data_IF_990810519527
#
_entry.id   IF_990810519527
#
_cell.length_a   1.000
_cell.length_b   1.000
_cell.length_c   1.000
_cell.angle_alpha   90.00
_cell.angle_beta   90.00
_cell.angle_gamma   90.00
#
_symmetry.space_group_name_H-M   'P 1'
#
loop_
_entity.id
_entity.type
_entity.pdbx_description
1 polymer ?
2 polymer ?
3 non-polymer ?
4 non-polymer ?
5 water ?
#
# COMPACT_ATOMS: atom_id res chain seq x y z
N UNK A 9 -21.47 -13.78 -2.87
CA UNK A 9 -21.45 -15.26 -2.97
C UNK A 9 -21.28 -15.94 -1.60
N UNK A 10 -20.86 -15.18 -0.59
CA UNK A 10 -20.45 -15.79 0.70
C UNK A 10 -21.57 -16.52 1.44
N UNK A 11 -21.44 -17.84 1.54
CA UNK A 11 -22.38 -18.66 2.30
C UNK A 11 -21.71 -19.19 3.57
N UNK A 12 -22.27 -18.84 4.73
CA UNK A 12 -21.83 -19.41 6.00
C UNK A 12 -22.52 -20.74 6.30
N UNK A 13 -23.52 -21.07 5.48
CA UNK A 13 -24.15 -22.39 5.51
C UNK A 13 -23.27 -23.48 4.88
N UNK A 14 -22.67 -23.14 3.73
CA UNK A 14 -21.78 -24.04 2.99
C UNK A 14 -20.42 -24.24 3.70
N UNK A 15 -19.89 -23.16 4.27
CA UNK A 15 -18.68 -23.25 5.09
C UNK A 15 -18.82 -24.23 6.26
N UNK A 16 -19.96 -24.18 6.95
CA UNK A 16 -20.20 -25.00 8.15
C UNK A 16 -20.42 -26.47 7.83
N UNK A 17 -21.27 -26.75 6.85
CA UNK A 17 -21.38 -28.08 6.24
C UNK A 17 -20.02 -28.74 6.02
N UNK A 18 -19.18 -28.11 5.19
CA UNK A 18 -17.92 -28.72 4.77
C UNK A 18 -16.80 -28.48 5.79
N UNK A 19 -17.18 -28.30 7.04
CA UNK A 19 -16.24 -28.13 8.13
C UNK A 19 -15.89 -29.49 8.68
N UNK A 20 -16.84 -30.42 8.55
CA UNK A 20 -16.61 -31.83 8.89
C UNK A 20 -15.73 -32.51 7.83
N UNK A 21 -15.63 -31.88 6.67
CA UNK A 21 -14.64 -32.27 5.68
C UNK A 21 -13.19 -31.96 6.10
N UNK A 22 -13.02 -31.34 7.26
CA UNK A 22 -11.69 -31.02 7.76
C UNK A 22 -11.34 -32.01 8.85
N UNK A 23 -10.17 -32.60 8.75
CA UNK A 23 -9.81 -33.74 9.57
C UNK A 23 -8.29 -33.70 9.78
N UNK A 24 -7.82 -34.35 10.83
CA UNK A 24 -6.39 -34.42 11.13
C UNK A 24 -5.55 -33.13 11.18
N UNK A 25 -5.94 -32.19 12.03
CA UNK A 25 -5.13 -31.02 12.33
C UNK A 25 -3.84 -31.29 13.09
N UNK A 26 -2.79 -30.55 12.81
CA UNK A 26 -1.56 -30.68 13.58
C UNK A 26 -0.75 -29.41 13.55
N UNK A 27 0.08 -29.21 14.56
CA UNK A 27 0.90 -28.02 14.63
C UNK A 27 2.35 -28.29 14.29
N UNK A 28 2.92 -27.54 13.36
CA UNK A 28 4.28 -27.81 12.91
C UNK A 28 5.20 -26.68 13.35
N UNK A 29 6.50 -26.95 13.52
CA UNK A 29 7.45 -25.86 13.71
C UNK A 29 7.56 -24.99 12.45
N UNK A 30 8.26 -23.84 12.55
CA UNK A 30 8.17 -22.89 11.42
C UNK A 30 8.94 -23.43 10.22
N UNK A 31 8.40 -23.26 8.99
CA UNK A 31 9.18 -23.67 7.80
C UNK A 31 10.34 -22.72 7.58
N UNK A 32 11.32 -23.06 6.74
CA UNK A 32 12.37 -22.08 6.49
C UNK A 32 11.82 -20.83 5.79
N UNK A 33 10.92 -21.02 4.83
CA UNK A 33 10.18 -19.93 4.19
C UNK A 33 8.82 -20.46 3.75
N UNK A 34 7.90 -19.57 3.45
CA UNK A 34 6.61 -19.99 2.87
C UNK A 34 5.84 -18.80 2.38
N UNK A 35 4.70 -19.06 1.76
CA UNK A 35 3.81 -17.98 1.43
C UNK A 35 2.38 -18.45 1.63
N UNK A 36 1.49 -17.53 1.96
CA UNK A 36 0.08 -17.89 2.17
C UNK A 36 -0.77 -17.33 1.03
N UNK A 37 -1.69 -18.15 0.50
CA UNK A 37 -2.63 -17.74 -0.57
C UNK A 37 -4.03 -18.27 -0.23
N UNK A 38 -5.10 -17.68 -0.81
CA UNK A 38 -6.46 -18.13 -0.54
C UNK A 38 -6.95 -19.08 -1.63
N UNK A 39 -7.91 -19.97 -1.30
CA UNK A 39 -8.58 -20.78 -2.29
C UNK A 39 -10.09 -20.69 -2.14
N UNK A 40 -10.77 -20.52 -3.26
CA UNK A 40 -12.21 -20.30 -3.26
C UNK A 40 -12.93 -21.57 -3.63
N UNK A 41 -13.86 -21.98 -2.75
CA UNK A 41 -14.53 -23.27 -2.85
C UNK A 41 -15.97 -23.09 -3.22
N UNK A 42 -16.41 -23.89 -4.19
CA UNK A 42 -17.83 -24.03 -4.52
C UNK A 42 -18.17 -25.50 -4.66
N UNK A 43 -19.41 -25.86 -4.30
CA UNK A 43 -19.98 -27.15 -4.72
C UNK A 43 -20.95 -27.01 -5.89
N UNK A 44 -20.96 -28.01 -6.80
CA UNK A 44 -21.99 -28.10 -7.85
C UNK A 44 -23.40 -28.12 -7.22
N UNK A 45 -23.57 -28.95 -6.20
CA UNK A 45 -24.84 -29.08 -5.48
C UNK A 45 -25.39 -27.80 -4.82
N UNK A 46 -24.60 -26.74 -4.80
CA UNK A 46 -25.04 -25.50 -4.14
C UNK A 46 -24.73 -24.24 -4.96
N UNK A 47 -25.30 -24.16 -6.17
CA UNK A 47 -24.96 -23.03 -7.05
C UNK A 47 -25.23 -21.72 -6.35
N UNK A 48 -24.34 -20.74 -6.52
CA UNK A 48 -24.50 -19.45 -5.87
C UNK A 48 -23.67 -19.26 -4.61
N UNK A 49 -23.31 -20.38 -3.97
CA UNK A 49 -22.63 -20.35 -2.68
C UNK A 49 -21.13 -20.68 -2.78
N UNK A 50 -20.31 -19.91 -2.07
CA UNK A 50 -18.86 -20.12 -2.06
C UNK A 50 -18.28 -19.84 -0.68
N UNK A 51 -17.17 -20.49 -0.35
CA UNK A 51 -16.38 -20.05 0.80
C UNK A 51 -14.88 -20.19 0.58
N UNK A 52 -14.11 -19.34 1.24
CA UNK A 52 -12.67 -19.37 1.04
C UNK A 52 -11.98 -20.11 2.17
N UNK A 53 -10.75 -20.54 1.90
CA UNK A 53 -9.82 -20.92 2.95
C UNK A 53 -8.39 -20.61 2.46
N UNK A 54 -7.40 -20.95 3.28
CA UNK A 54 -6.05 -20.50 3.07
C UNK A 54 -5.19 -21.71 2.88
N UNK A 55 -4.13 -21.55 2.10
CA UNK A 55 -3.09 -22.55 1.94
C UNK A 55 -1.80 -21.89 2.37
N UNK A 56 -0.93 -22.62 3.09
CA UNK A 56 0.42 -22.18 3.24
C UNK A 56 1.32 -23.10 2.43
N UNK A 57 2.21 -22.51 1.64
CA UNK A 57 3.05 -23.24 0.69
C UNK A 57 4.46 -23.30 1.21
N UNK A 58 4.95 -24.51 1.48
CA UNK A 58 6.27 -24.66 2.15
C UNK A 58 7.22 -25.52 1.34
N UNK A 59 8.53 -25.39 1.60
CA UNK A 59 9.51 -26.17 0.82
C UNK A 59 9.40 -27.67 1.11
N UNK A 60 9.69 -28.48 0.09
CA UNK A 60 9.66 -29.93 0.25
C UNK A 60 8.44 -30.58 -0.35
N UNK A 61 8.63 -31.83 -0.78
CA UNK A 61 7.57 -32.55 -1.47
C UNK A 61 6.95 -33.50 -0.47
N UNK A 62 5.72 -33.24 -0.05
CA UNK A 62 5.07 -34.00 1.03
C UNK A 62 3.62 -34.38 0.67
N UNK A 63 3.44 -35.11 -0.45
CA UNK A 63 2.11 -35.53 -0.89
C UNK A 63 1.37 -36.31 0.19
N UNK A 64 2.12 -37.07 0.99
CA UNK A 64 1.55 -37.84 2.10
C UNK A 64 0.78 -37.00 3.13
N UNK A 65 1.08 -35.70 3.20
CA UNK A 65 0.38 -34.79 4.12
C UNK A 65 -0.94 -34.31 3.58
N UNK A 66 -1.20 -34.57 2.30
CA UNK A 66 -2.42 -34.08 1.65
C UNK A 66 -3.48 -35.18 1.63
N UNK A 67 -4.73 -34.79 1.75
CA UNK A 67 -5.85 -35.59 1.28
C UNK A 67 -5.59 -36.09 -0.14
N UNK A 68 -6.06 -37.30 -0.48
CA UNK A 68 -5.68 -37.88 -1.78
C UNK A 68 -6.24 -37.09 -2.96
N UNK A 69 -7.39 -36.46 -2.77
CA UNK A 69 -7.91 -35.60 -3.81
C UNK A 69 -7.04 -34.36 -4.12
N UNK A 70 -6.10 -34.01 -3.25
CA UNK A 70 -5.18 -32.92 -3.52
C UNK A 70 -3.81 -33.41 -3.93
N UNK A 71 -3.63 -34.74 -4.03
CA UNK A 71 -2.29 -35.23 -4.30
C UNK A 71 -1.97 -35.19 -5.78
N UNK A 72 -1.89 -33.96 -6.32
CA UNK A 72 -1.44 -33.77 -7.69
C UNK A 72 -0.33 -32.76 -7.70
N UNK A 73 0.51 -32.84 -8.72
CA UNK A 73 1.74 -32.09 -8.74
C UNK A 73 1.68 -31.08 -9.90
N UNK A 74 1.88 -29.80 -9.63
CA UNK A 74 2.05 -28.94 -10.79
C UNK A 74 3.47 -28.46 -10.96
N UNK A 75 3.84 -28.21 -12.21
CA UNK A 75 5.20 -27.77 -12.53
C UNK A 75 5.35 -26.31 -12.85
N UNK A 76 6.46 -25.75 -12.39
CA UNK A 76 6.92 -24.47 -12.90
C UNK A 76 7.50 -24.70 -14.32
N UNK A 77 7.66 -23.63 -15.09
CA UNK A 77 8.07 -23.70 -16.49
C UNK A 77 9.50 -24.25 -16.63
N UNK A 78 9.76 -25.03 -17.68
CA UNK A 78 11.12 -25.56 -17.98
C UNK A 78 11.76 -26.41 -16.89
N UNK A 79 10.99 -27.23 -16.18
CA UNK A 79 11.58 -28.15 -15.20
C UNK A 79 12.36 -27.44 -14.09
N UNK A 80 11.76 -26.41 -13.48
CA UNK A 80 12.47 -25.61 -12.48
C UNK A 80 11.81 -25.63 -11.09
N UNK A 81 11.05 -26.69 -10.82
CA UNK A 81 10.42 -26.92 -9.50
C UNK A 81 8.99 -27.35 -9.69
N UNK A 82 8.28 -27.57 -8.58
CA UNK A 82 6.92 -28.11 -8.64
C UNK A 82 6.20 -27.73 -7.36
N UNK A 83 4.90 -27.92 -7.32
CA UNK A 83 4.17 -27.66 -6.08
C UNK A 83 3.06 -28.68 -5.97
N UNK A 84 3.02 -29.41 -4.88
CA UNK A 84 1.91 -30.32 -4.58
C UNK A 84 0.67 -29.59 -4.12
N UNK A 85 -0.48 -29.98 -4.66
CA UNK A 85 -1.78 -29.51 -4.19
C UNK A 85 -2.32 -28.39 -5.07
N UNK A 86 -1.53 -28.04 -6.09
CA UNK A 86 -1.93 -27.02 -7.05
C UNK A 86 -2.29 -27.74 -8.37
N UNK A 87 -3.38 -27.35 -8.99
CA UNK A 87 -3.96 -28.20 -10.01
C UNK A 87 -3.52 -27.88 -11.44
N UNK A 88 -2.82 -26.77 -11.64
CA UNK A 88 -2.47 -26.34 -12.99
C UNK A 88 -1.03 -25.89 -13.00
N UNK A 89 -0.35 -26.13 -14.11
CA UNK A 89 1.07 -25.76 -14.25
C UNK A 89 1.25 -24.26 -14.12
N UNK A 90 2.46 -23.87 -13.70
CA UNK A 90 2.78 -22.49 -13.45
C UNK A 90 3.66 -21.93 -14.56
N UNK A 91 3.19 -20.86 -15.23
CA UNK A 91 3.78 -20.34 -16.48
C UNK A 91 5.01 -19.46 -16.31
N UNK A 92 5.75 -19.64 -15.22
CA UNK A 92 7.05 -19.02 -15.06
C UNK A 92 7.93 -19.98 -14.28
N UNK A 93 9.23 -19.73 -14.26
CA UNK A 93 10.19 -20.57 -13.58
C UNK A 93 10.15 -20.47 -12.06
N UNK A 94 10.54 -21.58 -11.40
CA UNK A 94 10.75 -21.59 -9.96
C UNK A 94 12.23 -21.55 -9.61
N UNK A 95 12.55 -21.83 -8.34
CA UNK A 95 13.92 -21.84 -7.84
C UNK A 95 14.44 -23.28 -7.57
N UNK A 96 14.03 -24.21 -8.43
CA UNK A 96 14.48 -25.62 -8.39
C UNK A 96 14.14 -26.42 -7.13
N UNK A 97 13.00 -26.12 -6.51
CA UNK A 97 12.64 -26.70 -5.22
C UNK A 97 11.24 -27.22 -5.50
N UNK A 98 10.88 -28.33 -4.89
CA UNK A 98 9.50 -28.73 -4.92
C UNK A 98 8.87 -28.22 -3.63
N UNK A 99 7.62 -27.78 -3.70
CA UNK A 99 6.94 -27.21 -2.54
C UNK A 99 5.72 -28.05 -2.28
N UNK A 100 5.06 -27.82 -1.14
CA UNK A 100 3.75 -28.45 -0.88
C UNK A 100 2.77 -27.42 -0.34
N UNK A 101 1.58 -27.35 -0.94
CA UNK A 101 0.55 -26.40 -0.45
C UNK A 101 -0.32 -27.07 0.60
N UNK A 102 -0.22 -26.61 1.85
CA UNK A 102 -0.97 -27.21 2.93
C UNK A 102 -2.14 -26.31 3.40
N UNK A 103 -3.28 -26.93 3.67
CA UNK A 103 -4.38 -26.15 4.22
C UNK A 103 -3.98 -25.54 5.57
N UNK A 104 -4.21 -24.23 5.72
CA UNK A 104 -3.65 -23.52 6.87
C UNK A 104 -4.78 -23.18 7.84
N UNK A 105 -4.67 -23.71 9.04
CA UNK A 105 -5.67 -23.40 10.05
C UNK A 105 -5.23 -22.13 10.78
N UNK A 106 -3.95 -22.00 11.09
CA UNK A 106 -3.49 -20.85 11.85
C UNK A 106 -1.99 -20.72 11.71
N UNK A 107 -1.51 -19.50 11.46
CA UNK A 107 -0.07 -19.23 11.62
C UNK A 107 0.12 -18.41 12.88
N UNK A 108 0.96 -18.90 13.77
CA UNK A 108 1.07 -18.36 15.13
C UNK A 108 2.18 -17.35 15.18
N UNK A 109 2.16 -16.56 16.26
CA UNK A 109 3.12 -15.52 16.44
C UNK A 109 4.53 -15.99 16.49
N UNK A 110 4.75 -17.20 17.03
CA UNK A 110 6.11 -17.76 17.02
C UNK A 110 6.55 -18.31 15.67
N UNK A 111 5.67 -18.31 14.68
CA UNK A 111 6.04 -18.89 13.38
C UNK A 111 5.49 -20.30 13.10
N UNK A 112 4.98 -20.96 14.13
CA UNK A 112 4.44 -22.30 13.96
C UNK A 112 3.26 -22.15 13.01
N UNK A 113 2.98 -23.20 12.26
CA UNK A 113 1.77 -23.25 11.42
C UNK A 113 0.93 -24.46 11.80
N UNK A 114 -0.36 -24.23 12.05
CA UNK A 114 -1.29 -25.30 12.26
C UNK A 114 -1.96 -25.61 10.95
N UNK A 115 -1.85 -26.86 10.53
CA UNK A 115 -2.33 -27.28 9.22
C UNK A 115 -3.28 -28.44 9.39
N UNK A 116 -4.03 -28.73 8.33
CA UNK A 116 -5.05 -29.74 8.41
C UNK A 116 -5.17 -30.40 7.05
N UNK A 117 -5.86 -31.53 7.00
CA UNK A 117 -6.22 -32.21 5.77
C UNK A 117 -7.67 -31.88 5.50
N UNK A 118 -8.04 -31.77 4.23
CA UNK A 118 -9.35 -31.31 3.87
C UNK A 118 -9.82 -32.18 2.70
N UNK A 119 -11.06 -32.63 2.76
CA UNK A 119 -11.60 -33.48 1.73
C UNK A 119 -12.03 -32.57 0.58
N UNK A 120 -11.15 -32.36 -0.40
CA UNK A 120 -11.41 -31.38 -1.48
C UNK A 120 -10.36 -31.58 -2.55
N UNK A 121 -10.60 -31.00 -3.74
CA UNK A 121 -9.69 -31.09 -4.89
C UNK A 121 -8.63 -30.02 -4.77
N UNK A 122 -7.66 -30.02 -5.68
CA UNK A 122 -6.52 -29.09 -5.61
C UNK A 122 -6.92 -27.64 -5.93
N UNK A 123 -6.04 -26.66 -5.68
CA UNK A 123 -6.34 -25.25 -6.01
C UNK A 123 -6.30 -25.09 -7.53
N UNK A 124 -7.41 -24.70 -8.14
CA UNK A 124 -7.46 -24.51 -9.60
C UNK A 124 -7.35 -23.04 -9.99
N UNK A 125 -7.07 -22.77 -11.26
CA UNK A 125 -7.10 -21.40 -11.75
C UNK A 125 -5.80 -20.70 -11.40
N UNK A 126 -5.67 -19.43 -11.79
CA UNK A 126 -4.34 -18.84 -11.76
C UNK A 126 -4.09 -17.93 -10.54
N UNK A 127 -5.03 -17.86 -9.58
CA UNK A 127 -4.86 -16.93 -8.47
C UNK A 127 -3.69 -17.22 -7.52
N UNK A 128 -3.16 -18.44 -7.54
CA UNK A 128 -1.98 -18.83 -6.71
C UNK A 128 -0.69 -18.21 -7.26
N UNK A 129 -0.74 -17.68 -8.48
CA UNK A 129 0.52 -17.27 -9.15
C UNK A 129 1.29 -16.17 -8.43
N UNK A 130 0.58 -15.24 -7.82
CA UNK A 130 1.29 -14.08 -7.24
C UNK A 130 2.10 -14.59 -6.04
N UNK A 131 1.47 -15.34 -5.15
CA UNK A 131 2.22 -15.92 -4.00
C UNK A 131 3.40 -16.81 -4.40
N UNK A 132 3.21 -17.61 -5.44
CA UNK A 132 4.26 -18.51 -5.97
C UNK A 132 5.42 -17.74 -6.57
N UNK A 133 5.12 -16.71 -7.38
CA UNK A 133 6.15 -15.84 -7.91
C UNK A 133 6.95 -15.22 -6.76
N UNK A 134 6.26 -14.78 -5.72
CA UNK A 134 7.00 -14.14 -4.63
C UNK A 134 7.87 -15.18 -3.85
N UNK A 135 7.32 -16.37 -3.66
CA UNK A 135 7.96 -17.45 -2.90
C UNK A 135 9.26 -17.83 -3.59
N UNK A 136 9.23 -17.97 -4.91
CA UNK A 136 10.41 -18.43 -5.62
C UNK A 136 11.39 -17.33 -6.01
N UNK A 137 10.95 -16.07 -5.95
CA UNK A 137 11.81 -14.96 -6.37
C UNK A 137 12.25 -14.07 -5.22
N UNK A 138 11.37 -13.85 -4.25
CA UNK A 138 11.51 -12.71 -3.37
C UNK A 138 11.59 -13.06 -1.87
N UNK A 139 10.92 -14.15 -1.47
CA UNK A 139 10.93 -14.59 -0.07
C UNK A 139 12.07 -15.58 0.15
N UNK A 140 12.92 -15.32 1.14
CA UNK A 140 14.07 -16.19 1.43
C UNK A 140 13.95 -16.82 2.80
N UNK A 141 13.22 -16.18 3.70
CA UNK A 141 13.23 -16.52 5.11
C UNK A 141 11.85 -16.16 5.65
N UNK A 142 11.18 -17.10 6.30
CA UNK A 142 9.96 -16.78 7.06
C UNK A 142 8.70 -16.78 6.18
N UNK A 143 7.55 -16.59 6.80
CA UNK A 143 6.34 -16.55 6.03
C UNK A 143 5.71 -15.17 6.23
N UNK A 144 5.55 -14.36 5.14
CA UNK A 144 4.90 -13.04 5.34
C UNK A 144 3.50 -13.18 5.95
N UNK A 145 3.15 -12.36 6.92
CA UNK A 145 1.81 -12.43 7.50
C UNK A 145 0.80 -11.71 6.63
N UNK A 146 0.61 -12.22 5.40
CA UNK A 146 -0.23 -11.58 4.39
C UNK A 146 -0.75 -12.70 3.50
N UNK A 147 -1.91 -12.50 2.90
CA UNK A 147 -2.45 -13.46 1.98
C UNK A 147 -2.42 -12.86 0.59
N UNK A 148 -1.74 -13.54 -0.35
CA UNK A 148 -1.54 -13.03 -1.69
C UNK A 148 -2.48 -13.73 -2.67
N UNK A 149 -3.10 -12.94 -3.53
CA UNK A 149 -3.93 -13.51 -4.58
C UNK A 149 -3.86 -12.67 -5.84
N UNK A 150 -3.57 -13.32 -6.98
CA UNK A 150 -3.49 -12.62 -8.23
C UNK A 150 -2.86 -13.46 -9.30
N UNK A 151 -3.27 -13.24 -10.54
CA UNK A 151 -2.62 -13.92 -11.65
C UNK A 151 -1.47 -13.06 -12.10
N UNK A 152 -0.44 -13.68 -12.67
CA UNK A 152 0.77 -12.98 -13.10
C UNK A 152 0.77 -12.89 -14.64
N UNK A 153 1.01 -11.71 -15.18
CA UNK A 153 0.93 -11.51 -16.65
C UNK A 153 2.14 -12.15 -17.32
N UNK A 154 2.03 -12.29 -18.63
CA UNK A 154 3.12 -12.78 -19.46
C UNK A 154 4.46 -12.03 -19.29
N UNK A 155 4.42 -10.78 -18.88
CA UNK A 155 5.68 -10.08 -18.59
C UNK A 155 6.30 -10.53 -17.26
N UNK A 156 5.59 -11.40 -16.51
CA UNK A 156 6.14 -11.94 -15.25
C UNK A 156 6.28 -10.96 -14.11
N UNK A 157 5.60 -9.81 -14.22
CA UNK A 157 5.70 -8.77 -13.21
C UNK A 157 4.34 -8.14 -12.90
N UNK A 158 3.52 -7.98 -13.93
CA UNK A 158 2.26 -7.30 -13.76
C UNK A 158 1.24 -8.26 -13.19
N UNK A 159 0.49 -7.82 -12.20
CA UNK A 159 -0.51 -8.67 -11.59
C UNK A 159 -1.87 -8.39 -12.23
N UNK A 160 -2.66 -9.45 -12.43
CA UNK A 160 -3.91 -9.42 -13.15
C UNK A 160 -5.00 -9.89 -12.19
N UNK A 161 -6.20 -9.29 -12.23
CA UNK A 161 -7.26 -9.60 -11.25
C UNK A 161 -7.80 -11.02 -11.38
N UNK A 162 -8.41 -11.51 -10.31
CA UNK A 162 -8.84 -12.91 -10.24
C UNK A 162 -10.27 -12.91 -9.77
N UNK A 163 -10.89 -14.10 -9.71
CA UNK A 163 -12.32 -14.23 -9.33
C UNK A 163 -12.39 -14.46 -7.84
N UNK A 164 -13.48 -14.04 -7.22
CA UNK A 164 -13.74 -14.39 -5.85
C UNK A 164 -12.97 -13.59 -4.81
N UNK A 165 -12.55 -12.39 -5.19
CA UNK A 165 -11.72 -11.58 -4.28
C UNK A 165 -12.33 -11.38 -2.89
N UNK A 166 -13.64 -11.16 -2.82
CA UNK A 166 -14.33 -10.91 -1.55
C UNK A 166 -14.40 -12.16 -0.70
N UNK A 167 -14.59 -13.32 -1.33
CA UNK A 167 -14.44 -14.59 -0.63
C UNK A 167 -13.02 -14.77 -0.08
N UNK A 168 -12.00 -14.42 -0.86
CA UNK A 168 -10.63 -14.57 -0.42
C UNK A 168 -10.38 -13.65 0.78
N UNK A 169 -10.98 -12.45 0.77
CA UNK A 169 -10.68 -11.43 1.80
C UNK A 169 -11.31 -11.88 3.12
N UNK A 170 -12.51 -12.44 3.04
CA UNK A 170 -13.15 -12.98 4.21
C UNK A 170 -12.27 -14.10 4.80
N UNK A 171 -11.80 -15.00 3.94
CA UNK A 171 -10.91 -16.07 4.43
C UNK A 171 -9.65 -15.48 5.08
N UNK A 172 -9.05 -14.46 4.46
CA UNK A 172 -7.87 -13.84 5.05
C UNK A 172 -8.19 -13.26 6.42
N UNK A 173 -9.32 -12.54 6.51
CA UNK A 173 -9.66 -11.78 7.74
C UNK A 173 -10.01 -12.68 8.89
N UNK A 174 -10.71 -13.77 8.61
CA UNK A 174 -10.94 -14.83 9.60
C UNK A 174 -9.66 -15.35 10.24
N UNK A 175 -8.53 -15.21 9.56
CA UNK A 175 -7.29 -15.73 10.09
C UNK A 175 -6.46 -14.61 10.63
N UNK A 176 -7.04 -13.41 10.70
CA UNK A 176 -6.28 -12.27 11.21
C UNK A 176 -5.28 -11.69 10.23
N UNK A 177 -5.48 -11.91 8.93
CA UNK A 177 -4.49 -11.47 7.95
C UNK A 177 -5.06 -10.52 6.90
N UNK A 178 -4.25 -9.57 6.41
CA UNK A 178 -4.69 -8.74 5.29
C UNK A 178 -4.66 -9.50 3.95
N UNK A 179 -5.56 -9.19 3.03
CA UNK A 179 -5.44 -9.71 1.65
C UNK A 179 -4.67 -8.75 0.76
N UNK A 180 -3.75 -9.32 -0.03
CA UNK A 180 -2.88 -8.55 -0.90
C UNK A 180 -3.11 -8.96 -2.36
N UNK A 181 -3.43 -7.96 -3.20
CA UNK A 181 -3.72 -8.21 -4.62
C UNK A 181 -3.74 -6.90 -5.41
N UNK A 182 -4.15 -6.98 -6.69
CA UNK A 182 -4.11 -5.83 -7.58
C UNK A 182 -5.44 -5.09 -7.72
N UNK A 183 -6.51 -5.56 -7.08
CA UNK A 183 -7.86 -5.18 -7.46
C UNK A 183 -8.73 -4.72 -6.30
N UNK A 184 -9.87 -4.07 -6.61
CA UNK A 184 -10.76 -3.68 -5.52
C UNK A 184 -11.23 -4.91 -4.75
N UNK A 185 -11.31 -4.74 -3.44
CA UNK A 185 -11.67 -5.80 -2.53
C UNK A 185 -10.48 -6.26 -1.67
N UNK A 186 -9.24 -6.05 -2.11
CA UNK A 186 -8.09 -6.40 -1.25
C UNK A 186 -7.84 -5.33 -0.16
N UNK A 187 -6.94 -5.62 0.77
CA UNK A 187 -6.56 -4.63 1.79
C UNK A 187 -5.35 -3.78 1.38
N UNK A 188 -4.33 -4.40 0.79
CA UNK A 188 -3.22 -3.64 0.23
C UNK A 188 -3.08 -3.96 -1.24
N UNK A 189 -2.99 -2.92 -2.05
CA UNK A 189 -3.09 -3.08 -3.48
C UNK A 189 -1.70 -2.99 -4.02
N UNK A 190 -1.33 -3.97 -4.85
CA UNK A 190 0.00 -4.00 -5.46
C UNK A 190 -0.17 -4.15 -6.97
N UNK A 191 0.45 -3.26 -7.76
CA UNK A 191 0.25 -3.31 -9.20
C UNK A 191 1.09 -4.43 -9.81
N UNK A 192 2.18 -4.79 -9.14
CA UNK A 192 3.14 -5.70 -9.72
C UNK A 192 3.99 -6.41 -8.66
N UNK A 193 4.85 -7.32 -9.09
CA UNK A 193 5.58 -8.14 -8.15
C UNK A 193 6.64 -7.37 -7.39
N UNK A 194 7.22 -6.34 -8.00
CA UNK A 194 8.21 -5.47 -7.27
C UNK A 194 7.54 -4.81 -6.11
N UNK A 195 6.37 -4.24 -6.38
CA UNK A 195 5.67 -3.60 -5.31
C UNK A 195 5.30 -4.59 -4.22
N UNK A 196 4.89 -5.81 -4.59
CA UNK A 196 4.51 -6.83 -3.58
C UNK A 196 5.78 -7.27 -2.82
N UNK A 197 6.90 -7.33 -3.52
CA UNK A 197 8.14 -7.64 -2.84
C UNK A 197 8.50 -6.53 -1.85
N UNK A 198 8.31 -5.29 -2.28
CA UNK A 198 8.68 -4.15 -1.47
C UNK A 198 7.73 -4.07 -0.29
N UNK A 199 6.49 -4.46 -0.49
CA UNK A 199 5.58 -4.58 0.66
C UNK A 199 6.09 -5.61 1.70
N UNK A 200 6.48 -6.78 1.21
CA UNK A 200 7.03 -7.83 2.12
C UNK A 200 8.23 -7.29 2.92
N UNK A 201 9.19 -6.69 2.23
CA UNK A 201 10.38 -6.17 2.89
C UNK A 201 10.10 -5.03 3.87
N UNK A 202 9.15 -4.17 3.52
CA UNK A 202 8.66 -3.12 4.43
C UNK A 202 7.96 -3.66 5.67
N UNK A 203 7.30 -4.82 5.57
CA UNK A 203 6.58 -5.37 6.74
C UNK A 203 5.13 -4.90 6.85
N UNK A 204 4.83 -3.80 6.17
CA UNK A 204 3.47 -3.26 6.12
C UNK A 204 3.49 -2.19 5.01
N UNK A 205 2.32 -1.63 4.66
CA UNK A 205 2.30 -0.49 3.75
C UNK A 205 3.19 0.62 4.32
N UNK A 206 4.06 1.17 3.50
CA UNK A 206 4.80 2.32 3.99
C UNK A 206 3.85 3.44 4.42
N UNK A 207 4.25 4.18 5.45
CA UNK A 207 3.39 5.15 6.10
C UNK A 207 3.86 6.56 5.70
N UNK A 208 2.91 7.44 5.41
CA UNK A 208 3.23 8.85 5.12
C UNK A 208 2.60 9.70 6.16
N UNK A 209 3.43 10.49 6.83
CA UNK A 209 2.93 11.39 7.88
C UNK A 209 3.14 12.83 7.40
N UNK A 210 2.03 13.56 7.19
CA UNK A 210 2.04 15.03 7.02
C UNK A 210 1.90 15.79 8.36
N UNK B 8 12.42 9.68 14.29
CA UNK B 8 12.79 9.45 12.87
C UNK B 8 13.96 10.32 12.43
N UNK B 9 15.00 9.71 11.86
CA UNK B 9 16.19 10.47 11.46
C UNK B 9 16.44 10.23 9.98
N UNK B 10 16.97 11.24 9.29
CA UNK B 10 17.05 11.19 7.85
C UNK B 10 17.84 9.95 7.46
N UNK B 11 17.36 9.22 6.47
CA UNK B 11 18.10 8.07 5.99
C UNK B 11 18.16 8.02 4.48
N UNK B 12 19.34 8.28 3.94
CA UNK B 12 19.54 8.21 2.51
C UNK B 12 19.27 6.81 1.93
N UNK B 13 19.58 5.77 2.68
CA UNK B 13 19.28 4.44 2.19
C UNK B 13 17.81 4.20 2.09
N UNK B 14 17.07 4.55 3.13
CA UNK B 14 15.63 4.37 3.11
C UNK B 14 15.02 5.11 1.90
N UNK B 15 15.55 6.31 1.64
CA UNK B 15 15.04 7.17 0.56
C UNK B 15 15.25 6.51 -0.79
N UNK B 16 16.47 6.03 -1.05
CA UNK B 16 16.77 5.45 -2.35
C UNK B 16 16.00 4.14 -2.57
N UNK B 17 15.81 3.39 -1.50
CA UNK B 17 15.09 2.15 -1.61
C UNK B 17 13.60 2.44 -1.93
N UNK B 18 12.95 3.23 -1.10
CA UNK B 18 11.53 3.49 -1.28
C UNK B 18 11.23 4.19 -2.60
N UNK B 19 12.04 5.19 -2.93
CA UNK B 19 11.80 5.96 -4.15
C UNK B 19 11.98 5.15 -5.41
N UNK B 20 12.83 4.12 -5.33
CA UNK B 20 13.07 3.32 -6.53
C UNK B 20 11.79 2.52 -6.82
N UNK B 21 10.85 2.53 -5.88
CA UNK B 21 9.53 1.97 -6.20
C UNK B 21 8.50 2.93 -6.80
N UNK B 22 8.83 4.23 -6.88
CA UNK B 22 7.87 5.20 -7.44
C UNK B 22 7.68 4.85 -8.92
N UNK B 23 6.50 5.12 -9.48
CA UNK B 23 6.23 4.63 -10.83
C UNK B 23 5.19 5.52 -11.54
N UNK B 24 5.11 5.39 -12.88
CA UNK B 24 4.12 6.09 -13.70
C UNK B 24 4.18 7.62 -13.57
N UNK B 25 5.31 8.19 -13.94
CA UNK B 25 5.45 9.62 -13.93
C UNK B 25 4.62 10.25 -15.03
N UNK B 26 4.07 11.42 -14.76
CA UNK B 26 3.38 12.14 -15.82
C UNK B 26 3.46 13.61 -15.61
N UNK B 27 3.48 14.34 -16.72
CA UNK B 27 3.58 15.79 -16.66
C UNK B 27 2.23 16.41 -17.03
N UNK B 28 1.66 17.15 -16.09
CA UNK B 28 0.36 17.80 -16.25
C UNK B 28 0.54 19.30 -16.50
N UNK B 29 -0.45 19.94 -17.17
CA UNK B 29 -0.39 21.40 -17.33
C UNK B 29 -0.61 22.13 -15.98
N UNK B 30 -0.36 23.45 -15.94
CA UNK B 30 -0.44 24.15 -14.65
C UNK B 30 -1.86 24.11 -14.06
N UNK B 31 -1.99 23.70 -12.79
CA UNK B 31 -3.33 23.76 -12.19
C UNK B 31 -3.78 25.21 -11.98
N UNK B 32 -5.09 25.45 -11.85
CA UNK B 32 -5.57 26.82 -11.66
C UNK B 32 -5.00 27.41 -10.35
N UNK B 33 -4.89 26.59 -9.31
CA UNK B 33 -4.16 26.95 -8.08
C UNK B 33 -3.64 25.68 -7.41
N UNK B 34 -2.79 25.81 -6.40
CA UNK B 34 -2.37 24.63 -5.62
C UNK B 34 -1.50 25.03 -4.46
N UNK B 35 -1.09 24.05 -3.68
CA UNK B 35 -0.18 24.31 -2.56
C UNK B 35 0.71 23.07 -2.40
N UNK B 36 1.93 23.30 -1.92
CA UNK B 36 2.93 22.24 -1.78
C UNK B 36 3.20 21.99 -0.30
N UNK B 37 3.03 20.75 0.14
CA UNK B 37 3.36 20.36 1.49
C UNK B 37 4.32 19.16 1.54
N UNK B 38 5.01 18.95 2.69
CA UNK B 38 5.98 17.83 2.78
C UNK B 38 5.32 16.64 3.50
N UNK B 39 5.70 15.44 3.08
CA UNK B 39 5.35 14.26 3.88
C UNK B 39 6.59 13.49 4.33
N UNK B 40 6.43 12.78 5.43
CA UNK B 40 7.51 11.95 6.00
C UNK B 40 7.20 10.47 5.82
N UNK B 41 8.14 9.76 5.21
CA UNK B 41 7.96 8.32 4.90
C UNK B 41 8.64 7.46 5.94
N UNK B 42 7.95 6.43 6.44
CA UNK B 42 8.56 5.39 7.25
C UNK B 42 8.00 4.02 6.89
N UNK B 43 8.79 2.97 7.17
CA UNK B 43 8.31 1.56 7.11
C UNK B 43 8.60 0.83 8.41
N UNK B 44 7.74 -0.13 8.75
CA UNK B 44 7.86 -0.90 9.99
C UNK B 44 9.22 -1.58 10.21
N UNK B 45 9.86 -2.01 9.14
CA UNK B 45 11.08 -2.81 9.25
C UNK B 45 12.34 -1.96 9.27
N UNK B 46 12.17 -0.65 9.32
CA UNK B 46 13.34 0.22 9.43
C UNK B 46 13.10 1.26 10.50
N UNK B 47 12.93 0.81 11.75
CA UNK B 47 12.58 1.71 12.84
C UNK B 47 13.65 2.80 13.02
N UNK B 48 13.19 4.01 13.31
CA UNK B 48 14.10 5.14 13.48
C UNK B 48 14.65 5.76 12.21
N UNK B 49 14.28 5.25 11.04
CA UNK B 49 14.71 5.89 9.78
C UNK B 49 13.53 6.62 9.09
N UNK B 50 13.80 7.71 8.37
CA UNK B 50 12.73 8.43 7.66
C UNK B 50 13.32 9.24 6.53
N UNK B 51 12.46 9.56 5.56
CA UNK B 51 12.77 10.62 4.59
C UNK B 51 11.49 11.35 4.12
N UNK B 52 11.69 12.54 3.55
CA UNK B 52 10.55 13.35 3.14
C UNK B 52 10.42 13.47 1.64
N UNK B 53 9.22 13.77 1.18
CA UNK B 53 9.04 14.20 -0.21
C UNK B 53 7.89 15.23 -0.19
N UNK B 54 7.40 15.60 -1.36
CA UNK B 54 6.43 16.70 -1.47
C UNK B 54 5.17 16.23 -2.13
N UNK B 55 4.06 16.80 -1.68
CA UNK B 55 2.79 16.65 -2.32
C UNK B 55 2.38 18.04 -2.88
N UNK B 56 1.80 18.03 -4.09
CA UNK B 56 1.10 19.19 -4.60
C UNK B 56 -0.40 18.91 -4.57
N UNK B 57 -1.13 19.78 -3.88
CA UNK B 57 -2.57 19.62 -3.74
C UNK B 57 -3.31 20.54 -4.71
N UNK B 58 -4.09 19.95 -5.62
CA UNK B 58 -4.67 20.73 -6.70
C UNK B 58 -6.17 20.51 -6.78
N UNK B 59 -6.90 21.49 -7.34
CA UNK B 59 -8.37 21.39 -7.41
C UNK B 59 -8.79 20.33 -8.41
N UNK B 60 -9.87 19.63 -8.10
CA UNK B 60 -10.38 18.57 -8.96
C UNK B 60 -10.14 17.22 -8.29
N UNK B 61 -11.05 16.29 -8.53
CA UNK B 61 -10.95 14.94 -8.01
C UNK B 61 -10.24 14.04 -9.04
N UNK B 62 -9.01 13.61 -8.74
CA UNK B 62 -8.25 12.70 -9.63
C UNK B 62 -7.80 11.44 -8.90
N UNK B 63 -8.71 10.78 -8.18
CA UNK B 63 -8.19 9.61 -7.43
C UNK B 63 -7.43 8.61 -8.31
N UNK B 64 -7.78 8.55 -9.59
CA UNK B 64 -7.20 7.54 -10.48
C UNK B 64 -5.72 7.81 -10.77
N UNK B 65 -5.26 9.01 -10.46
CA UNK B 65 -3.87 9.36 -10.68
C UNK B 65 -3.04 8.96 -9.46
N UNK B 66 -3.72 8.53 -8.38
CA UNK B 66 -3.01 8.06 -7.18
C UNK B 66 -2.80 6.53 -7.23
N UNK B 67 -1.69 6.07 -6.64
CA UNK B 67 -1.60 4.66 -6.25
C UNK B 67 -2.83 4.31 -5.45
N UNK B 68 -3.39 3.10 -5.65
CA UNK B 68 -4.70 2.87 -5.02
C UNK B 68 -4.68 2.86 -3.50
N UNK B 69 -3.52 2.64 -2.88
CA UNK B 69 -3.50 2.69 -1.42
C UNK B 69 -3.70 4.12 -0.91
N UNK B 70 -3.57 5.11 -1.79
CA UNK B 70 -3.76 6.50 -1.39
C UNK B 70 -5.14 6.98 -1.82
N UNK B 71 -5.95 6.09 -2.38
CA UNK B 71 -7.27 6.52 -2.85
C UNK B 71 -8.26 6.53 -1.72
N UNK B 72 -8.03 7.44 -0.77
CA UNK B 72 -8.87 7.64 0.38
C UNK B 72 -9.37 9.11 0.30
N UNK B 73 -10.61 9.36 0.70
CA UNK B 73 -11.19 10.70 0.54
C UNK B 73 -11.41 11.30 1.92
N UNK B 74 -10.85 12.47 2.18
CA UNK B 74 -11.17 13.16 3.42
C UNK B 74 -12.00 14.40 3.20
N UNK B 75 -12.71 14.82 4.25
CA UNK B 75 -13.68 15.91 4.14
C UNK B 75 -13.30 17.06 5.02
N UNK B 76 -13.48 18.29 4.51
CA UNK B 76 -13.48 19.46 5.36
C UNK B 76 -14.75 19.49 6.20
N UNK B 77 -14.71 20.28 7.28
CA UNK B 77 -15.81 20.37 8.22
C UNK B 77 -17.11 20.84 7.54
N UNK B 78 -18.24 20.27 7.96
CA UNK B 78 -19.58 20.75 7.60
C UNK B 78 -19.85 20.66 6.12
N UNK B 79 -19.36 19.62 5.48
CA UNK B 79 -19.68 19.44 4.08
C UNK B 79 -19.25 20.63 3.20
N UNK B 80 -17.99 21.02 3.29
CA UNK B 80 -17.49 22.17 2.52
C UNK B 80 -16.30 21.81 1.62
N UNK B 81 -16.25 20.56 1.18
CA UNK B 81 -15.23 20.13 0.23
C UNK B 81 -14.48 18.89 0.70
N UNK B 82 -13.48 18.46 -0.04
CA UNK B 82 -12.85 17.17 0.23
C UNK B 82 -11.50 17.15 -0.45
N UNK B 83 -10.67 16.17 -0.09
CA UNK B 83 -9.34 16.00 -0.68
C UNK B 83 -9.06 14.50 -0.75
N UNK B 84 -8.76 14.05 -1.96
CA UNK B 84 -8.25 12.72 -2.19
C UNK B 84 -6.80 12.66 -1.83
N UNK B 85 -6.39 11.54 -1.22
CA UNK B 85 -4.98 11.32 -0.86
C UNK B 85 -4.59 11.76 0.57
N UNK B 86 -5.56 12.17 1.37
CA UNK B 86 -5.29 12.66 2.74
C UNK B 86 -6.15 11.75 3.60
N UNK B 87 -5.57 11.19 4.66
CA UNK B 87 -6.20 10.07 5.36
C UNK B 87 -7.11 10.42 6.52
N UNK B 88 -7.09 11.68 6.98
CA UNK B 88 -7.99 12.12 8.06
C UNK B 88 -8.79 13.35 7.64
N UNK B 89 -9.98 13.50 8.21
CA UNK B 89 -10.81 14.67 7.96
C UNK B 89 -10.12 15.95 8.47
N UNK B 90 -10.52 17.09 7.92
CA UNK B 90 -9.89 18.37 8.22
C UNK B 90 -10.86 19.19 9.09
N UNK B 91 -10.38 19.64 10.26
CA UNK B 91 -11.27 20.19 11.29
C UNK B 91 -11.64 21.67 11.05
N UNK B 92 -11.61 22.14 9.81
CA UNK B 92 -12.13 23.46 9.50
C UNK B 92 -12.79 23.37 8.12
N UNK B 93 -13.46 24.45 7.69
CA UNK B 93 -14.17 24.42 6.42
C UNK B 93 -13.27 24.64 5.22
N UNK B 94 -13.63 24.03 4.09
CA UNK B 94 -12.94 24.29 2.83
C UNK B 94 -13.77 25.29 2.05
N UNK B 95 -13.44 25.50 0.77
CA UNK B 95 -14.16 26.43 -0.09
C UNK B 95 -14.99 25.63 -1.11
N UNK B 96 -15.53 24.48 -0.69
CA UNK B 96 -16.49 23.73 -1.52
C UNK B 96 -15.91 23.18 -2.80
N UNK B 97 -14.62 22.84 -2.79
CA UNK B 97 -13.95 22.25 -3.95
C UNK B 97 -13.49 20.84 -3.50
N UNK B 98 -13.53 19.86 -4.39
CA UNK B 98 -12.79 18.64 -4.13
C UNK B 98 -11.41 18.73 -4.73
N UNK B 99 -10.41 18.41 -3.92
CA UNK B 99 -9.01 18.53 -4.34
C UNK B 99 -8.41 17.13 -4.40
N UNK B 100 -7.19 17.05 -4.93
CA UNK B 100 -6.42 15.84 -4.92
C UNK B 100 -5.00 16.18 -4.53
N UNK B 101 -4.45 15.39 -3.62
CA UNK B 101 -3.09 15.55 -3.14
C UNK B 101 -2.13 14.58 -3.82
N UNK B 102 -1.29 15.08 -4.73
CA UNK B 102 -0.51 14.22 -5.61
C UNK B 102 0.98 14.31 -5.28
N UNK B 103 1.69 13.18 -5.37
CA UNK B 103 3.15 13.26 -5.21
C UNK B 103 3.75 14.15 -6.25
N UNK B 104 4.57 15.09 -5.80
CA UNK B 104 5.13 16.07 -6.70
C UNK B 104 6.56 15.71 -7.03
N UNK B 105 6.79 15.34 -8.26
CA UNK B 105 8.15 15.03 -8.62
C UNK B 105 8.94 16.28 -8.99
N UNK B 106 8.27 17.25 -9.60
CA UNK B 106 8.93 18.49 -10.03
C UNK B 106 7.86 19.51 -10.41
N UNK B 107 8.04 20.75 -9.97
CA UNK B 107 7.22 21.84 -10.50
C UNK B 107 8.11 22.71 -11.37
N UNK B 108 7.72 22.86 -12.62
CA UNK B 108 8.51 23.57 -13.59
C UNK B 108 8.26 25.08 -13.61
N UNK B 109 9.23 25.84 -14.14
CA UNK B 109 9.16 27.31 -14.22
C UNK B 109 7.96 27.75 -15.04
N UNK B 110 7.56 26.96 -16.03
CA UNK B 110 6.33 27.28 -16.75
C UNK B 110 5.05 26.90 -16.00
N UNK B 111 5.17 26.35 -14.79
CA UNK B 111 3.98 26.02 -14.00
C UNK B 111 3.50 24.58 -14.16
N UNK B 112 3.98 23.86 -15.16
CA UNK B 112 3.63 22.41 -15.28
C UNK B 112 4.09 21.67 -14.04
N UNK B 113 3.31 20.66 -13.65
CA UNK B 113 3.69 19.77 -12.57
C UNK B 113 3.93 18.35 -13.08
N UNK B 114 5.10 17.82 -12.75
CA UNK B 114 5.41 16.42 -12.94
C UNK B 114 5.01 15.63 -11.68
N UNK B 115 4.08 14.70 -11.82
CA UNK B 115 3.68 13.88 -10.67
C UNK B 115 4.04 12.41 -10.90
N UNK B 116 3.88 11.58 -9.88
CA UNK B 116 4.22 10.16 -10.01
C UNK B 116 3.40 9.40 -8.99
N UNK B 117 3.39 8.07 -9.10
CA UNK B 117 2.71 7.23 -8.10
C UNK B 117 3.73 6.74 -7.08
N UNK B 118 3.26 6.62 -5.84
CA UNK B 118 4.11 6.28 -4.73
C UNK B 118 3.37 5.15 -4.01
N UNK B 119 4.11 4.13 -3.61
CA UNK B 119 3.53 3.01 -2.90
C UNK B 119 3.59 3.27 -1.39
N UNK B 120 2.43 3.57 -0.82
CA UNK B 120 2.33 4.03 0.56
C UNK B 120 0.84 4.17 0.83
N UNK B 121 0.53 4.53 2.07
CA UNK B 121 -0.82 4.94 2.44
C UNK B 121 -0.98 6.44 2.25
N UNK B 122 -2.20 6.92 2.49
CA UNK B 122 -2.57 8.31 2.34
C UNK B 122 -1.84 9.16 3.40
N UNK B 123 -1.77 10.45 3.17
CA UNK B 123 -0.99 11.33 4.03
C UNK B 123 -1.74 11.47 5.35
N UNK B 124 -1.10 11.09 6.45
CA UNK B 124 -1.75 11.10 7.77
C UNK B 124 -1.20 12.23 8.63
N UNK B 125 -1.90 12.59 9.70
CA UNK B 125 -1.40 13.50 10.70
C UNK B 125 -1.79 14.95 10.38
N UNK B 126 -1.44 15.89 11.28
CA UNK B 126 -2.08 17.20 11.12
C UNK B 126 -1.20 18.24 10.39
N UNK B 127 0.01 17.85 9.99
CA UNK B 127 0.92 18.78 9.39
C UNK B 127 0.45 19.38 8.05
N UNK B 128 -0.50 18.73 7.37
CA UNK B 128 -1.01 19.25 6.07
C UNK B 128 -1.97 20.43 6.28
N UNK B 129 -2.32 20.70 7.53
CA UNK B 129 -3.38 21.67 7.80
C UNK B 129 -3.02 23.12 7.41
N UNK B 130 -1.78 23.52 7.62
CA UNK B 130 -1.44 24.91 7.24
C UNK B 130 -1.65 25.07 5.72
N UNK B 131 -1.10 24.14 4.94
CA UNK B 131 -1.18 24.23 3.49
C UNK B 131 -2.64 24.15 3.01
N UNK B 132 -3.43 23.25 3.60
CA UNK B 132 -4.83 23.17 3.27
C UNK B 132 -5.59 24.46 3.59
N UNK B 133 -5.34 25.01 4.77
CA UNK B 133 -5.99 26.23 5.17
C UNK B 133 -5.69 27.40 4.22
N UNK B 134 -4.43 27.54 3.83
CA UNK B 134 -4.05 28.58 2.86
C UNK B 134 -4.75 28.30 1.54
N UNK B 135 -4.81 27.02 1.18
CA UNK B 135 -5.33 26.67 -0.15
C UNK B 135 -6.80 27.11 -0.26
N UNK B 136 -7.59 26.85 0.78
CA UNK B 136 -9.01 27.14 0.71
C UNK B 136 -9.35 28.58 1.08
N UNK B 137 -8.43 29.31 1.71
CA UNK B 137 -8.73 30.68 2.19
C UNK B 137 -7.92 31.76 1.48
N UNK B 138 -6.70 31.48 1.06
CA UNK B 138 -5.75 32.56 0.77
C UNK B 138 -5.12 32.50 -0.61
N UNK B 139 -5.11 31.31 -1.20
CA UNK B 139 -4.46 31.13 -2.50
C UNK B 139 -5.58 31.13 -3.55
N UNK B 140 -5.46 31.98 -4.55
CA UNK B 140 -6.50 32.07 -5.60
C UNK B 140 -6.01 31.61 -6.95
N UNK B 141 -4.72 31.75 -7.21
CA UNK B 141 -4.19 31.52 -8.52
C UNK B 141 -2.73 31.06 -8.40
N UNK B 142 -2.35 30.06 -9.18
CA UNK B 142 -0.96 29.61 -9.18
C UNK B 142 -0.63 28.77 -7.95
N UNK B 143 0.61 28.31 -7.90
CA UNK B 143 1.12 27.55 -6.76
C UNK B 143 2.30 28.31 -6.16
N UNK B 144 2.17 28.77 -4.91
CA UNK B 144 3.34 29.44 -4.29
C UNK B 144 4.58 28.54 -4.31
N UNK B 145 5.74 29.11 -4.63
CA UNK B 145 6.97 28.34 -4.67
C UNK B 145 7.61 28.22 -3.29
N UNK B 146 6.96 27.45 -2.43
CA UNK B 146 7.38 27.26 -1.06
C UNK B 146 6.59 26.08 -0.49
N UNK B 147 7.08 25.51 0.61
CA UNK B 147 6.51 24.31 1.17
C UNK B 147 6.03 24.63 2.58
N UNK B 148 4.75 24.37 2.85
CA UNK B 148 4.15 24.68 4.15
C UNK B 148 4.00 23.43 5.00
N UNK B 149 4.40 23.52 6.27
CA UNK B 149 4.10 22.50 7.19
C UNK B 149 3.67 23.06 8.53
N UNK B 150 2.59 22.52 9.07
CA UNK B 150 2.15 22.97 10.38
C UNK B 150 0.73 22.54 10.65
N UNK B 151 0.43 22.31 11.91
CA UNK B 151 -0.91 21.99 12.30
C UNK B 151 -1.60 23.31 12.57
N UNK B 152 -2.94 23.33 12.58
CA UNK B 152 -3.66 24.58 12.79
C UNK B 152 -4.43 24.51 14.11
N UNK B 153 -4.30 25.53 14.97
CA UNK B 153 -4.85 25.46 16.34
C UNK B 153 -6.39 25.54 16.32
N UNK B 154 -7.02 25.41 17.49
CA UNK B 154 -8.48 25.57 17.58
C UNK B 154 -9.01 26.90 17.09
N UNK B 155 -8.22 27.98 17.24
CA UNK B 155 -8.65 29.28 16.74
C UNK B 155 -8.62 29.39 15.21
N UNK B 156 -8.20 28.34 14.50
CA UNK B 156 -8.15 28.32 13.02
C UNK B 156 -7.16 29.31 12.39
N UNK B 157 -6.28 29.89 13.20
CA UNK B 157 -5.38 30.97 12.73
C UNK B 157 -3.92 30.62 13.12
N UNK B 158 -3.73 30.24 14.36
CA UNK B 158 -2.41 30.03 14.91
C UNK B 158 -1.83 28.69 14.44
N UNK B 159 -0.59 28.71 14.00
CA UNK B 159 0.07 27.49 13.55
C UNK B 159 0.71 26.74 14.73
N UNK B 160 0.59 25.42 14.71
CA UNK B 160 1.11 24.57 15.75
C UNK B 160 2.26 23.74 15.18
N UNK B 161 3.38 23.68 15.89
CA UNK B 161 4.59 23.03 15.33
C UNK B 161 4.40 21.52 15.19
N UNK B 162 5.23 20.89 14.36
CA UNK B 162 5.13 19.46 14.12
C UNK B 162 6.49 18.87 14.39
N UNK B 163 6.57 17.54 14.43
CA UNK B 163 7.83 16.87 14.85
C UNK B 163 8.86 16.75 13.74
N UNK B 164 8.44 16.54 12.51
CA UNK B 164 9.46 16.15 11.49
C UNK B 164 10.06 17.33 10.72
N UNK B 165 10.32 18.44 11.42
CA UNK B 165 10.65 19.68 10.70
C UNK B 165 11.92 19.52 9.86
N UNK B 166 12.87 18.72 10.33
CA UNK B 166 14.17 18.65 9.62
C UNK B 166 14.06 17.80 8.36
N UNK B 167 13.31 16.71 8.43
CA UNK B 167 13.07 15.86 7.27
C UNK B 167 12.28 16.65 6.25
N UNK B 168 11.24 17.37 6.69
CA UNK B 168 10.48 18.30 5.80
C UNK B 168 11.36 19.34 5.11
N UNK B 169 12.34 19.88 5.84
CA UNK B 169 13.22 20.92 5.26
C UNK B 169 14.10 20.34 4.16
N UNK B 170 14.65 19.16 4.45
CA UNK B 170 15.52 18.49 3.50
C UNK B 170 14.70 18.20 2.23
N UNK B 171 13.46 17.78 2.39
CA UNK B 171 12.62 17.47 1.21
C UNK B 171 12.38 18.76 0.40
N UNK B 172 12.03 19.83 1.04
CA UNK B 172 11.88 21.10 0.39
C UNK B 172 13.13 21.56 -0.33
N UNK B 173 14.28 21.46 0.31
CA UNK B 173 15.52 21.91 -0.28
C UNK B 173 15.95 21.13 -1.47
N UNK B 174 15.53 19.89 -1.56
CA UNK B 174 15.77 19.09 -2.74
C UNK B 174 15.13 19.68 -3.97
N UNK B 175 14.03 20.36 -3.81
CA UNK B 175 13.38 21.07 -4.93
C UNK B 175 13.81 22.52 -5.05
N UNK B 176 14.82 22.92 -4.27
CA UNK B 176 15.19 24.36 -4.25
C UNK B 176 14.12 25.25 -3.67
N UNK B 177 13.31 24.77 -2.72
CA UNK B 177 12.18 25.54 -2.20
C UNK B 177 12.34 25.80 -0.70
N UNK B 178 11.89 26.98 -0.24
CA UNK B 178 12.00 27.17 1.21
C UNK B 178 10.89 26.44 1.91
N UNK B 179 11.13 26.10 3.17
CA UNK B 179 10.10 25.53 4.04
C UNK B 179 9.53 26.65 4.86
N UNK B 180 8.23 26.58 5.10
CA UNK B 180 7.53 27.65 5.78
C UNK B 180 6.77 27.02 6.90
N UNK B 181 6.92 27.56 8.11
CA UNK B 181 6.19 27.05 9.26
C UNK B 181 6.45 27.97 10.45
N UNK B 182 6.13 27.50 11.65
CA UNK B 182 6.06 28.38 12.80
C UNK B 182 7.18 28.11 13.81
N UNK B 183 8.25 27.41 13.39
CA UNK B 183 9.19 26.76 14.33
C UNK B 183 10.63 26.72 13.81
N UNK B 184 11.59 26.49 14.73
CA UNK B 184 12.98 26.35 14.31
C UNK B 184 13.09 25.24 13.28
N UNK B 185 14.04 25.39 12.37
CA UNK B 185 14.19 24.41 11.33
C UNK B 185 13.49 24.79 10.01
N UNK B 186 12.59 25.75 10.03
CA UNK B 186 12.04 26.29 8.73
C UNK B 186 12.91 27.44 8.18
N UNK B 187 12.77 27.76 6.89
CA UNK B 187 13.41 28.94 6.30
C UNK B 187 12.61 30.22 6.47
N UNK B 188 11.29 30.14 6.55
CA UNK B 188 10.44 31.31 6.70
C UNK B 188 9.49 31.08 7.86
N UNK B 189 9.67 31.84 8.93
CA UNK B 189 8.90 31.62 10.15
C UNK B 189 7.67 32.53 10.14
N UNK B 190 6.49 31.95 10.24
CA UNK B 190 5.26 32.71 10.39
C UNK B 190 4.45 32.08 11.51
N UNK B 191 3.83 32.89 12.33
CA UNK B 191 3.18 32.35 13.51
C UNK B 191 1.74 31.97 13.20
N UNK B 192 1.18 32.52 12.12
CA UNK B 192 -0.23 32.26 11.86
C UNK B 192 -0.56 32.29 10.37
N UNK B 193 -1.79 31.94 10.01
CA UNK B 193 -2.10 31.88 8.56
C UNK B 193 -2.16 33.29 7.88
N UNK B 194 -2.53 34.33 8.64
CA UNK B 194 -2.50 35.69 8.07
C UNK B 194 -1.09 36.03 7.65
N UNK B 195 -0.13 35.62 8.48
CA UNK B 195 1.28 35.90 8.14
C UNK B 195 1.85 35.01 7.03
N UNK B 196 1.35 33.78 6.92
CA UNK B 196 1.75 32.89 5.79
C UNK B 196 1.19 33.48 4.51
N UNK B 197 -0.04 33.98 4.60
CA UNK B 197 -0.67 34.66 3.45
C UNK B 197 0.15 35.87 2.97
N UNK B 198 0.61 36.68 3.92
CA UNK B 198 1.46 37.80 3.59
C UNK B 198 2.73 37.34 2.88
N UNK B 199 3.34 36.25 3.35
CA UNK B 199 4.54 35.68 2.68
C UNK B 199 4.20 35.20 1.25
N UNK B 200 3.07 34.56 1.08
CA UNK B 200 2.62 34.22 -0.28
C UNK B 200 2.52 35.45 -1.20
N UNK B 201 1.99 36.56 -0.68
CA UNK B 201 1.87 37.77 -1.51
C UNK B 201 3.25 38.41 -1.80
N UNK B 202 4.14 38.42 -0.82
CA UNK B 202 5.54 38.85 -1.02
C UNK B 202 6.31 38.02 -2.02
N UNK B 203 6.16 36.70 -1.96
CA UNK B 203 7.19 35.77 -2.45
C UNK B 203 8.20 35.45 -1.34
N UNK B 204 8.92 34.34 -1.48
CA UNK B 204 9.98 33.98 -0.53
C UNK B 204 11.34 33.90 -1.27
N UNK B 205 12.42 34.27 -0.58
CA UNK B 205 13.77 34.11 -1.13
C UNK B 205 13.94 32.64 -1.56
N UNK B 206 14.53 32.40 -2.74
CA UNK B 206 14.83 31.02 -3.13
C UNK B 206 15.91 30.43 -2.20
N UNK B 207 15.93 29.12 -2.04
CA UNK B 207 16.98 28.49 -1.26
C UNK B 207 17.88 27.63 -2.17
N UNK B 208 19.14 27.45 -1.78
CA UNK B 208 20.08 26.63 -2.58
C UNK B 208 19.55 25.21 -2.86
N UNK B 209 19.43 24.86 -4.14
CA UNK B 209 19.10 23.48 -4.52
C UNK B 209 20.20 22.52 -4.08
N UNK B 210 19.85 21.61 -3.18
CA UNK B 210 20.85 20.79 -2.49
C UNK B 210 20.23 19.45 -2.08
X LIG C 1 -9.35 -17.01 -10.22
X LIG D 1 5.54 18.49 18.39
X LIG D 1 6.99 18.24 18.79
X LIG D 1 4.76 18.68 19.57
X LIG D 1 7.59 16.62 18.19
X LIG E 1 -3.08 0.99 -12.99
#
# INVERSE_FOLDING_TARGET
MASGTDTGRFSRNLKDRLESNNYEEMELPPPTKGVIIPVVHTVESAPGEAFGSLLVIIPGAYPELLDPNQQVLSHFKNDTGCVWGIGEDIPFEGDDICYTALPLKEIKKNGNIVVEKVFAGPAMGPSCQLGLSLLVNDIDKGVPRMVFTGEIANDEETIVPICGVDIAAIAAHEHGLPLVGCQPGVDEVVANTSLASHLIQSGALPVQKA
MASGTDTGRFSRNLKDRLESNNYEEMELPPPTKGVIIPVVHTVESAPGEAFGSLLVIIPGAYPELLDPNQQVLSHFKNDTGCVWGIGEDIPFEGDDICYTALPLKEIKKNGNIVVEKVFAGPAMGPSCQLGLSLLVNDIDKGVPRMVFTGEIANDEETIVPICGVDIAAIAAHEHGLPLVGCQPGVDEVVANTSLASHLIQSGALPVQKA
MG MG
BME C1 C2 O1 S2
MG MG
#
